data_IF_145411743981
#
_entry.id   IF_145411743981
#
_cell.length_a   1.000
_cell.length_b   1.000
_cell.length_c   1.000
_cell.angle_alpha   90.00
_cell.angle_beta   90.00
_cell.angle_gamma   90.00
#
_symmetry.space_group_name_H-M   'P 1'
#
loop_
_entity.id
_entity.type
_entity.pdbx_description
1 polymer ?
#
# COMPACT_ATOMS: atom_id res chain seq x y z
N UNK A 1 -4.67 -17.51 20.98
CA UNK A 1 -6.06 -17.42 20.16
C UNK A 1 -5.43 -17.45 18.20
N UNK A 2 -5.99 -18.64 17.62
CA UNK A 2 -5.46 -18.89 16.67
C UNK A 2 -6.57 -18.20 15.37
N UNK A 3 -6.35 -17.76 14.27
CA UNK A 3 -7.63 -17.28 13.66
C UNK A 3 -7.03 -17.91 11.89
N UNK A 4 -7.60 -18.25 11.45
CA UNK A 4 -7.71 -18.63 9.87
C UNK A 4 -7.67 -17.83 8.93
N UNK A 5 -6.80 -17.82 7.86
CA UNK A 5 -6.44 -16.65 7.33
C UNK A 5 -6.27 -17.43 5.97
N UNK A 6 -6.79 -16.83 4.63
CA UNK A 6 -6.52 -17.32 3.27
C UNK A 6 -6.50 -16.17 2.66
N UNK A 7 -5.06 -16.49 2.16
CA UNK A 7 -4.23 -15.17 0.57
C UNK A 7 -4.17 -15.93 -0.48
N UNK A 8 -5.05 -15.38 -1.39
CA UNK A 8 -4.79 -15.94 -2.78
C UNK A 8 -4.52 -14.88 -3.73
N UNK A 9 -3.41 -14.80 -4.17
CA UNK A 9 -2.99 -13.60 -5.36
C UNK A 9 -2.90 -14.52 -6.45
N UNK A 10 -3.20 -13.97 -7.58
CA UNK A 10 -2.93 -14.45 -9.21
C UNK A 10 -2.35 -13.28 -9.69
N UNK A 11 -1.78 -13.45 -10.04
CA UNK A 11 -0.85 -12.35 -11.03
C UNK A 11 0.19 -13.09 -12.11
N UNK A 12 -0.02 -12.15 -13.46
CA UNK A 12 0.91 -12.66 -14.39
C UNK A 12 1.82 -11.52 -15.30
N UNK A 13 2.95 -11.67 -15.95
CA UNK A 13 3.53 -10.95 -16.52
C UNK A 13 3.71 -10.92 -17.78
N UNK A 14 3.05 -10.01 -18.25
CA UNK A 14 3.65 -9.48 -20.09
C UNK A 14 4.35 -8.82 -20.13
N UNK A 15 5.16 -8.97 -21.37
CA UNK A 15 6.30 -8.46 -21.18
C UNK A 15 6.42 -8.21 -22.96
N UNK A 16 7.01 -7.21 -23.22
CA UNK A 16 7.89 -7.24 -24.60
C UNK A 16 9.18 -6.46 -24.75
N UNK A 17 10.06 -7.39 -24.93
CA UNK A 17 11.04 -7.07 -26.11
C UNK A 17 12.03 -6.38 -26.61
N UNK A 18 11.99 -5.37 -26.98
CA UNK A 18 12.92 -4.52 -27.56
C UNK A 18 14.47 -4.78 -27.77
N UNK A 19 15.64 -4.63 -28.58
CA UNK A 19 16.82 -4.62 -28.89
C UNK A 19 17.51 -4.01 -27.48
N UNK A 20 17.14 -2.99 -26.93
CA UNK A 20 17.91 -2.13 -26.14
C UNK A 20 16.82 -1.94 -24.43
N UNK A 21 15.96 -2.90 -24.38
CA UNK A 21 14.72 -2.59 -23.24
C UNK A 21 13.98 -3.41 -23.38
N UNK A 22 13.80 -4.08 -22.20
CA UNK A 22 12.24 -5.14 -22.07
C UNK A 22 11.17 -3.96 -20.99
N UNK A 23 9.72 -4.28 -21.41
CA UNK A 23 8.99 -3.87 -21.11
C UNK A 23 7.66 -4.56 -20.59
N UNK A 24 7.41 -4.38 -18.83
CA UNK A 24 6.91 -5.38 -18.29
C UNK A 24 5.64 -4.80 -18.13
N UNK A 25 4.13 -5.33 -18.16
CA UNK A 25 2.97 -5.04 -17.72
C UNK A 25 2.19 -6.22 -16.52
N UNK A 26 2.16 -6.21 -14.95
CA UNK A 26 1.77 -6.90 -14.75
C UNK A 26 0.63 -7.07 -14.10
N UNK A 27 -0.50 -7.13 -14.26
CA UNK A 27 -1.98 -7.32 -13.32
C UNK A 27 -1.37 -8.10 -12.24
N UNK A 28 -2.10 -7.50 -10.98
CA UNK A 28 -2.02 -8.58 -10.07
C UNK A 28 -3.49 -8.53 -9.54
N UNK A 29 -4.29 -9.64 -8.90
CA UNK A 29 -5.02 -9.48 -7.81
C UNK A 29 -5.27 -10.30 -6.79
N UNK A 30 -5.85 -10.20 -5.74
CA UNK A 30 -5.90 -10.71 -4.48
C UNK A 30 -7.13 -10.90 -4.11
N UNK A 31 -7.41 -11.48 -3.32
CA UNK A 31 -8.41 -12.33 -2.85
C UNK A 31 -8.06 -12.59 -1.06
N UNK A 32 -8.47 -11.81 0.18
CA UNK A 32 -8.17 -11.97 1.11
C UNK A 32 -8.96 -12.48 2.09
N UNK A 33 -9.23 -13.55 3.29
CA UNK A 33 -10.22 -13.35 3.78
C UNK A 33 -9.67 -13.98 5.03
N UNK A 34 -10.12 -13.40 6.61
CA UNK A 34 -9.98 -14.02 7.53
C UNK A 34 -11.11 -14.19 8.46
N UNK A 35 -11.57 -14.93 9.14
CA UNK A 35 -12.60 -14.74 10.75
C UNK A 35 -12.70 -14.06 11.79
N UNK A 36 -13.80 -13.30 11.28
CA UNK A 36 -14.18 -12.34 12.38
C UNK A 36 -13.69 -13.54 13.91
N UNK A 37 -13.26 -13.35 14.50
CA UNK A 37 -13.32 -13.76 16.13
C UNK A 37 -14.05 -12.55 17.30
N UNK A 38 -14.25 -12.46 17.69
CA UNK A 38 -14.75 -11.41 18.55
C UNK A 38 -13.29 -11.15 20.03
N UNK A 39 -12.86 -10.46 19.29
CA UNK A 39 -11.64 -9.78 20.66
C UNK A 39 -11.98 -8.69 21.25
N UNK A 40 -11.74 -9.20 22.87
CA UNK A 40 -12.40 -8.31 24.16
C UNK A 40 -11.90 -6.95 23.55
N UNK A 41 -12.66 -5.99 23.83
CA UNK A 41 -12.75 -4.40 23.72
C UNK A 41 -11.92 -4.54 25.26
N UNK A 42 -12.18 -4.81 25.74
CA UNK A 42 -11.57 -4.37 27.31
C UNK A 42 -10.29 -4.39 27.50
N UNK A 43 -9.23 -5.65 27.02
CA UNK A 43 -8.11 -5.74 26.53
C UNK A 43 -6.93 -4.30 26.19
N UNK A 44 -6.51 -3.78 27.14
CA UNK A 44 -5.71 -2.61 26.56
C UNK A 44 -5.04 -3.30 25.23
N UNK A 45 -4.58 -2.49 24.02
CA UNK A 45 -3.58 -2.38 23.54
C UNK A 45 -2.31 -1.75 23.69
N UNK A 46 -1.95 -2.84 23.43
CA UNK A 46 0.31 -2.54 24.13
C UNK A 46 0.65 -2.27 23.14
N UNK A 47 0.92 -2.79 21.93
CA UNK A 47 1.71 -3.33 20.94
C UNK A 47 1.00 -2.94 19.25
N UNK A 48 -0.17 -3.24 19.20
CA UNK A 48 -0.36 -2.98 17.94
C UNK A 48 -1.26 -1.55 17.95
N UNK A 49 -0.07 -1.27 16.23
CA UNK A 49 -0.73 -0.11 15.57
C UNK A 49 -1.49 -0.27 14.36
N UNK A 50 -2.07 0.41 13.49
CA UNK A 50 -2.32 0.21 12.26
C UNK A 50 -1.17 0.38 11.49
N UNK A 51 -1.21 -0.60 10.09
CA UNK A 51 -0.10 -0.22 9.40
C UNK A 51 -1.28 1.27 8.67
N UNK A 52 0.36 1.82 7.96
CA UNK A 52 -0.34 2.68 6.64
C UNK A 52 -1.23 2.16 5.66
N UNK A 53 -2.05 2.47 4.87
CA UNK A 53 -2.98 2.04 4.07
C UNK A 53 -2.06 2.14 2.31
N UNK A 54 -1.24 2.42 2.41
CA UNK A 54 -0.22 2.28 1.24
C UNK A 54 0.27 1.09 1.34
N UNK A 55 1.18 0.74 2.71
CA UNK A 55 1.75 -0.59 2.63
C UNK A 55 0.83 -1.65 2.59
N UNK A 56 -0.70 -1.57 3.24
CA UNK A 56 -1.54 -2.67 3.31
C UNK A 56 -2.49 -3.14 1.98
N UNK A 57 -2.50 -1.78 0.58
CA UNK A 57 -3.45 -2.29 -0.38
C UNK A 57 -3.13 -3.62 -0.95
N UNK A 58 -2.40 -3.93 -0.79
CA UNK A 58 -2.78 -5.48 -1.76
C UNK A 58 -2.84 -6.92 -0.58
N UNK A 59 -2.49 -6.61 0.69
CA UNK A 59 -2.49 -8.07 2.24
C UNK A 59 -3.39 -7.21 2.66
N UNK A 60 -3.41 -8.52 3.76
CA UNK A 60 -4.35 -8.43 4.72
C UNK A 60 -4.15 -7.75 6.02
N UNK A 61 -2.71 -7.30 5.87
CA UNK A 61 -2.33 -6.73 7.46
C UNK A 61 -2.64 -5.41 7.49
N UNK A 62 -3.46 -5.50 8.32
CA UNK A 62 -3.75 -4.09 8.97
C UNK A 62 -3.20 -3.64 10.02
N UNK A 63 -3.15 -4.67 10.93
CA UNK A 63 -2.41 -4.28 12.02
C UNK A 63 -0.99 -5.01 12.50
N UNK A 64 -0.07 -4.10 12.63
CA UNK A 64 1.80 -4.29 13.32
C UNK A 64 1.19 -4.59 15.01
N UNK A 65 2.00 -5.63 15.23
CA UNK A 65 1.70 -6.58 16.62
C UNK A 65 1.18 -7.26 16.77
N UNK A 66 0.47 -8.16 18.26
CA UNK A 66 0.12 -8.91 18.56
C UNK A 66 -1.28 -8.91 19.35
N UNK A 67 -1.11 -7.68 19.60
CA UNK A 67 -3.11 -7.96 20.43
C UNK A 67 -4.69 -7.75 19.49
N UNK A 68 -4.36 -7.26 18.24
CA UNK A 68 -5.07 -7.70 17.58
C UNK A 68 -5.01 -9.00 16.41
N UNK A 69 -5.70 -9.31 15.56
CA UNK A 69 -5.69 -9.62 14.52
C UNK A 69 -6.69 -9.46 13.58
N UNK A 70 -5.99 -9.22 12.01
CA UNK A 70 -7.20 -9.28 10.91
C UNK A 70 -8.49 -9.96 11.23
N UNK A 71 -9.69 -9.01 10.80
CA UNK A 71 -11.00 -9.41 9.94
C UNK A 71 -11.36 -9.17 8.93
N UNK A 72 -10.00 -9.40 8.08
CA UNK A 72 -10.66 -8.47 6.60
C UNK A 72 -10.97 -9.50 5.68
N UNK A 73 -12.43 -9.18 4.72
CA UNK A 73 -12.57 -10.19 3.78
C UNK A 73 -12.67 -8.75 2.50
N UNK A 74 -11.84 -9.38 1.57
CA UNK A 74 -11.25 -8.07 0.79
C UNK A 74 -11.05 -8.84 -0.81
N UNK A 75 -11.38 -8.06 -1.85
CA UNK A 75 -10.37 -8.29 -2.74
C UNK A 75 -9.66 -6.69 -3.52
N UNK A 76 -8.51 -7.70 -3.77
CA UNK A 76 -7.66 -6.22 -4.30
C UNK A 76 -7.10 -6.38 -5.76
N UNK A 77 -7.13 -4.82 -6.84
CA UNK A 77 -6.49 -5.24 -7.97
C UNK A 77 -5.54 -4.38 -7.98
N UNK A 78 -4.52 -4.46 -8.77
CA UNK A 78 -3.60 -4.41 -8.92
C UNK A 78 -2.59 -4.24 -10.19
N UNK A 79 -2.47 -2.80 -10.96
CA UNK A 79 -1.46 -2.84 -12.12
C UNK A 79 0.10 -2.38 -12.18
N UNK A 80 0.75 -3.21 -12.50
CA UNK A 80 2.09 -2.65 -12.09
C UNK A 80 2.93 -2.31 -13.99
N UNK A 81 3.46 -1.03 -14.35
CA UNK A 81 4.63 -1.15 -15.54
C UNK A 81 5.16 -1.10 -15.27
N UNK A 82 6.74 -1.24 -15.76
CA UNK A 82 8.24 -0.85 -15.40
C UNK A 82 8.72 -1.45 -17.30
N UNK A 83 10.01 -0.35 -17.01
CA UNK A 83 10.20 -0.31 -18.10
C UNK A 83 12.21 -0.71 -18.06
N UNK A 84 12.64 -1.57 -18.34
CA UNK A 84 14.10 -1.39 -18.06
C UNK A 84 14.94 -1.44 -19.03
N UNK A 85 16.21 -1.07 -19.09
CA UNK A 85 17.48 -0.87 -19.74
C UNK A 85 18.75 -0.91 -19.25
N UNK A 86 19.57 -1.88 -19.63
CA UNK A 86 20.75 -2.36 -18.80
C UNK A 86 20.66 -3.53 -17.88
N UNK A 87 19.34 -3.68 -17.64
CA UNK A 87 19.16 -4.46 -16.29
C UNK A 87 18.62 -3.37 -15.53
N UNK A 88 18.46 -2.10 -15.58
CA UNK A 88 18.25 -1.75 -14.51
C UNK A 88 17.04 -0.87 -15.06
N UNK A 89 15.97 -0.95 -14.03
CA UNK A 89 14.34 -0.30 -13.62
C UNK A 89 14.64 1.13 -13.88
N UNK A 90 13.78 1.49 -15.40
CA UNK A 90 14.06 2.80 -16.16
C UNK A 90 12.93 3.78 -15.46
N UNK A 91 12.19 3.29 -15.50
CA UNK A 91 10.28 3.57 -15.21
C UNK A 91 9.78 2.60 -14.73
N UNK A 92 8.98 3.21 -13.70
CA UNK A 92 8.07 1.94 -13.01
C UNK A 92 6.69 3.12 -12.59
N UNK A 93 5.44 2.45 -12.82
CA UNK A 93 4.31 3.23 -12.49
C UNK A 93 3.21 1.66 -11.86
N UNK A 94 3.00 2.06 -10.54
CA UNK A 94 1.93 1.03 -10.10
C UNK A 94 0.55 1.79 -9.92
N UNK A 95 -0.47 1.13 -9.90
CA UNK A 95 -1.62 1.64 -9.02
C UNK A 95 -2.63 0.03 -8.87
N UNK A 96 -3.27 0.47 -7.52
CA UNK A 96 -3.68 -0.74 -6.68
C UNK A 96 -5.12 0.01 -5.82
N UNK A 97 -5.93 -0.93 -6.11
CA UNK A 97 -7.04 -0.68 -5.21
C UNK A 97 -7.79 -1.93 -4.44
N UNK A 98 -7.54 -1.71 -2.81
CA UNK A 98 -8.36 -2.92 -2.35
C UNK A 98 -9.73 -2.36 -1.97
N UNK A 99 -10.71 -3.54 -2.25
CA UNK A 99 -12.57 -3.57 -1.94
C UNK A 99 -12.97 -4.28 -0.75
N UNK A 100 -13.86 -3.75 0.29
CA UNK A 100 -13.68 -4.46 1.47
C UNK A 100 -15.35 -5.48 0.93
N UNK A 101 -15.05 -6.92 0.64
CA UNK A 101 -16.34 -7.20 0.65
C UNK A 101 -17.45 -7.37 2.43
N UNK A 102 -17.12 -7.57 3.03
CA UNK A 102 -17.47 -6.89 4.74
C UNK A 102 -17.26 -5.92 5.51
N UNK A 103 -17.77 -5.36 6.07
CA UNK A 103 -17.65 -4.77 7.19
C UNK A 103 -16.81 -5.21 8.08
N UNK A 104 -15.76 -4.19 8.49
CA UNK A 104 -14.80 -4.69 9.58
C UNK A 104 -15.14 -4.47 11.22
N UNK A 105 -14.76 -5.43 12.05
CA UNK A 105 -15.50 -5.81 13.58
C UNK A 105 -14.60 -5.42 14.15
N UNK A 106 -13.16 -5.43 14.00
CA UNK A 106 -12.23 -5.03 15.01
C UNK A 106 -11.86 -3.92 14.64
N UNK A 107 -11.24 -3.31 15.93
CA UNK A 107 -11.06 -1.48 15.68
C UNK A 107 -9.94 -1.66 17.08
N UNK A 108 -9.17 -0.74 17.03
CA UNK A 108 -7.79 -0.37 18.09
C UNK A 108 -8.68 0.34 19.24
N UNK A 109 -9.18 1.68 18.67
CA UNK A 109 -9.90 2.85 19.96
C UNK A 109 -11.26 3.12 19.53
N UNK A 110 -11.81 3.42 18.54
CA UNK A 110 -13.55 3.72 18.34
C UNK A 110 -13.73 2.73 16.58
N UNK A 111 -14.83 2.61 16.94
CA UNK A 111 -15.33 1.92 15.41
C UNK A 111 -15.35 3.15 13.92
N UNK A 112 -14.55 2.33 12.89
CA UNK A 112 -14.36 3.52 11.94
C UNK A 112 -15.59 2.69 10.62
N UNK A 113 -16.33 3.77 10.22
CA UNK A 113 -17.25 3.30 9.21
C UNK A 113 -16.09 2.18 8.17
N UNK A 114 -16.55 0.75 7.86
CA UNK A 114 -15.42 0.30 7.19
C UNK A 114 -15.79 0.96 5.41
N UNK A 115 -14.58 1.25 4.95
CA UNK A 115 -14.49 1.76 3.35
C UNK A 115 -13.65 0.84 3.10
N UNK A 116 -13.74 1.28 1.67
CA UNK A 116 -12.73 0.17 0.83
C UNK A 116 -11.27 1.19 1.10
N UNK A 117 -10.39 0.37 0.81
CA UNK A 117 -8.71 0.94 0.57
C UNK A 117 -8.96 2.01 -0.45
N UNK A 118 -8.10 3.53 -0.10
CA UNK A 118 -7.48 4.34 -1.13
C UNK A 118 -6.95 4.08 -2.05
N UNK A 119 -6.93 4.57 -3.29
CA UNK A 119 -6.11 4.04 -4.46
C UNK A 119 -5.28 4.26 -4.64
N UNK A 120 -3.96 3.56 -4.62
CA UNK A 120 -2.65 3.83 -4.15
C UNK A 120 -1.63 3.41 -5.43
N UNK A 121 -0.96 4.58 -6.14
CA UNK A 121 -0.45 4.73 -7.04
C UNK A 121 1.00 5.41 -6.63
N UNK A 122 2.04 4.96 -7.27
CA UNK A 122 3.73 4.82 -6.81
C UNK A 122 4.17 5.09 -8.66
N UNK A 123 5.14 6.11 -8.45
CA UNK A 123 5.99 6.29 -9.68
C UNK A 123 7.69 6.62 -9.64
N UNK A 124 8.32 5.80 -10.08
CA UNK A 124 10.29 5.83 -10.25
C UNK A 124 10.15 5.83 -11.45
N UNK A 125 11.20 6.88 -11.67
CA UNK A 125 12.29 6.82 -12.65
C UNK A 125 13.50 7.02 -12.69
N UNK A 126 14.28 6.46 -12.93
CA UNK A 126 15.78 6.30 -12.93
C UNK A 126 16.58 6.91 -13.96
N UNK A 127 16.73 8.26 -14.55
CA UNK A 127 17.36 8.67 -15.98
C UNK A 127 18.86 8.32 -16.16
N UNK A 128 19.22 8.23 -15.20
CA UNK A 128 20.64 7.96 -15.11
C UNK A 128 20.77 6.92 -13.70
N UNK A 129 22.03 5.84 -13.48
CA UNK A 129 22.70 5.27 -12.86
C UNK A 129 22.45 5.62 -11.43
N UNK A 130 23.19 6.99 -11.05
CA UNK A 130 23.11 7.87 -10.22
C UNK A 130 21.89 8.57 -9.58
N UNK A 131 20.95 8.73 -10.52
CA UNK A 131 19.78 10.03 -9.69
C UNK A 131 18.56 8.67 -10.18
N UNK A 132 17.56 8.64 -9.40
CA UNK A 132 16.31 8.24 -8.95
C UNK A 132 15.58 9.21 -8.66
N UNK A 133 14.17 9.37 -9.28
CA UNK A 133 12.49 10.34 -8.38
C UNK A 133 11.91 9.71 -8.46
N UNK A 134 11.14 9.45 -7.26
CA UNK A 134 10.21 8.78 -6.78
C UNK A 134 8.94 9.40 -6.05
N UNK A 135 7.77 8.68 -6.86
CA UNK A 135 6.75 9.77 -5.92
C UNK A 135 5.52 8.22 -5.60
N UNK A 136 4.69 8.60 -4.56
CA UNK A 136 3.72 8.28 -4.30
C UNK A 136 1.85 8.91 -3.81
N UNK A 137 1.33 8.08 -3.99
CA UNK A 137 -0.30 9.17 -3.98
C UNK A 137 -0.90 7.99 -3.23
N UNK A 138 -2.20 8.40 -2.20
CA UNK A 138 -2.74 7.57 -1.70
C UNK A 138 -4.46 8.47 -1.88
N UNK A 139 -5.24 7.80 -2.35
CA UNK A 139 -6.17 9.12 -2.51
C UNK A 139 -7.47 8.04 -1.91
N UNK A 140 -8.49 8.78 -1.49
CA UNK A 140 -9.84 7.89 -1.13
C UNK A 140 -11.14 8.38 -1.78
N UNK A 141 -11.57 7.70 -2.24
CA UNK A 141 -13.06 7.96 -3.25
C UNK A 141 -14.20 9.08 -2.06
N UNK A 142 -14.16 7.98 -1.65
CA UNK A 142 -15.78 8.53 -0.58
C UNK A 142 -15.56 9.78 -0.15
N UNK A 143 -14.08 10.77 0.37
CA UNK A 143 -13.72 11.92 1.02
C UNK A 143 -13.67 13.13 -0.35
N UNK A 144 -13.42 12.31 -1.24
CA UNK A 144 -12.54 13.26 -2.93
C UNK A 144 -11.53 13.86 -1.86
N UNK A 145 -10.37 13.16 -1.42
CA UNK A 145 -9.70 13.39 -1.05
C UNK A 145 -7.92 12.65 -0.69
N UNK A 146 -6.61 13.50 -1.13
CA UNK A 146 -5.63 12.59 -0.83
C UNK A 146 -5.61 12.57 0.94
N UNK A 147 -5.11 11.36 0.72
CA UNK A 147 -4.77 11.38 1.98
C UNK A 147 -2.80 11.42 2.32
N UNK A 148 -2.23 10.89 1.57
CA UNK A 148 -0.98 10.91 1.80
C UNK A 148 -0.25 11.08 0.34
N UNK A 149 0.76 11.98 0.15
CA UNK A 149 1.72 12.02 -0.77
C UNK A 149 2.74 12.26 -0.32
N UNK A 150 3.58 11.80 -1.65
CA UNK A 150 5.30 12.16 -1.14
C UNK A 150 6.18 12.03 -2.64
N UNK A 151 7.31 12.83 -2.86
CA UNK A 151 7.95 12.63 -3.82
C UNK A 151 9.46 12.89 -3.07
N UNK A 152 10.29 12.03 -3.96
CA UNK A 152 11.78 12.09 -3.31
C UNK A 152 12.56 12.11 -4.55
N UNK A 153 13.51 12.87 -4.33
CA UNK A 153 15.03 12.56 -5.59
C UNK A 153 15.83 12.29 -4.69
N UNK A 154 16.35 10.87 -5.38
CA UNK A 154 18.27 10.50 -4.53
C UNK A 154 19.05 10.44 -5.80
N UNK A 155 20.40 11.08 -5.26
CA UNK A 155 21.52 11.05 -6.06
C UNK A 155 22.30 10.00 -5.23
N UNK A 156 22.77 9.56 -6.21
CA UNK A 156 24.14 8.45 -5.28
C UNK A 156 25.15 8.09 -6.08
N UNK A 157 26.34 8.46 -6.36
CA UNK A 157 27.86 7.51 -6.54
C UNK A 157 28.28 7.44 -5.55
N UNK A 158 30.00 6.65 -5.94
CA UNK A 158 30.30 6.24 -4.71
C UNK A 158 30.74 6.46 -3.97
N UNK A 159 31.34 8.10 -3.69
CA UNK A 159 31.67 8.69 -2.94
C UNK A 159 30.59 9.99 -2.07
N UNK A 160 29.54 9.66 -2.48
CA UNK A 160 28.10 11.00 -2.31
C UNK A 160 26.89 10.19 -2.30
N UNK A 161 25.88 10.49 -1.33
CA UNK A 161 25.02 9.67 -1.63
C UNK A 161 24.17 11.05 -0.74
N UNK A 162 23.10 11.53 -1.52
CA UNK A 162 21.86 13.03 -1.49
C UNK A 162 20.54 12.63 -1.75
N UNK A 163 19.83 12.89 -0.34
CA UNK A 163 18.22 12.58 -0.43
C UNK A 163 17.73 13.87 -0.28
N UNK A 164 16.55 14.48 -0.89
CA UNK A 164 15.66 15.33 -1.07
C UNK A 164 14.62 14.71 -0.90
N UNK A 165 13.54 15.12 -0.53
CA UNK A 165 12.32 14.89 -0.34
C UNK A 165 10.89 15.78 0.40
N UNK A 166 9.61 15.22 0.25
CA UNK A 166 8.60 16.20 0.33
C UNK A 166 7.08 14.70 0.62
N UNK A 167 6.63 15.08 2.01
CA UNK A 167 6.03 14.39 1.93
C UNK A 167 4.22 15.22 2.35
N UNK A 168 3.60 15.35 1.96
CA UNK A 168 2.00 15.32 2.52
C UNK A 168 1.49 14.36 3.14
N UNK A 169 1.30 14.77 4.90
CA UNK A 169 0.07 13.39 5.00
C UNK A 169 -1.47 14.18 5.86
N UNK A 170 -2.58 13.99 5.65
CA UNK A 170 -4.10 14.32 6.11
C UNK A 170 -3.68 14.21 7.36
N UNK A 171 -3.67 14.91 8.57
CA UNK A 171 -4.30 14.40 9.75
C UNK A 171 -5.56 14.19 9.60
N UNK A 172 -6.38 13.36 10.42
CA UNK A 172 -7.57 13.50 10.78
C UNK A 172 -8.17 13.99 11.19
N UNK A 173 -8.87 15.25 11.21
CA UNK A 173 -9.24 16.14 12.12
C UNK A 173 -10.56 15.79 13.18
N UNK A 174 -10.38 14.55 13.33
CA UNK A 174 -11.77 13.66 14.11
C UNK A 174 -11.25 13.30 15.52
N UNK A 175 -10.36 14.07 15.53
CA UNK A 175 -10.11 14.61 17.44
C UNK A 175 -10.17 15.83 17.47
N UNK A 176 -11.26 16.28 17.56
CA UNK A 176 -11.66 17.46 18.39
C UNK A 176 -12.50 16.83 19.60
N UNK A 177 -11.79 16.60 20.52
CA UNK A 177 -12.49 16.67 21.37
C UNK A 177 -13.30 17.90 21.92
N UNK A 178 -14.81 17.34 22.03
CA UNK A 178 -15.50 18.23 22.85
C UNK A 178 -15.53 17.71 24.18
#
# INVERSE_FOLDING_TARGET
VSVPSINIKISSNLYKQNIDSSSYLSPIYVFGYSQTKKQQLINPVFDTSLVPDGVSSLNSIRFAGYDRIEDDKFHAIGLRFSKEKEGIEKISLSVKKKFLIKDREIFINRPIPSQDGPISSSFSWQPLKSSKFESYLNYTEDASKINNMGVRFLYATERVRLGIGQKFRRQNSSLKDD
#
